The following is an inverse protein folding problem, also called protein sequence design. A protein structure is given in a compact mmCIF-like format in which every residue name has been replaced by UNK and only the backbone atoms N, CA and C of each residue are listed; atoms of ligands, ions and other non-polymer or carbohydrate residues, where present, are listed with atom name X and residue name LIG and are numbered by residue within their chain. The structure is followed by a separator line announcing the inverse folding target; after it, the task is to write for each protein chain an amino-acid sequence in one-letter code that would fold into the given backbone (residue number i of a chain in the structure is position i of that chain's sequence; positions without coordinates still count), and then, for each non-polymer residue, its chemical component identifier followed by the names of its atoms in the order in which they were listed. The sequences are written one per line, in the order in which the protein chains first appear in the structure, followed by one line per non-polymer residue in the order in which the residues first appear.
data_IF_224676014290
#
_entry.id   IF_224676014290
#
_cell.length_a   1.000
_cell.length_b   1.000
_cell.length_c   1.000
_cell.angle_alpha   90.00
_cell.angle_beta   90.00
_cell.angle_gamma   90.00
#
_symmetry.space_group_name_H-M   'P 1'
#
loop_
_entity.id
_entity.type
_entity.pdbx_description
1 polymer ?
#
# COMPACT_ATOMS: atom_id res chain seq x y z
N UNK A 1 -11.59 24.81 7.59
CA UNK A 1 -11.52 23.61 6.59
C UNK A 1 -10.92 22.60 7.07
N UNK A 2 -9.94 22.55 7.93
CA UNK A 2 -9.43 21.28 8.31
C UNK A 2 -10.82 20.24 9.14
N UNK A 3 -11.57 20.91 9.96
CA UNK A 3 -12.77 20.79 10.66
C UNK A 3 -13.98 20.04 9.88
N UNK A 4 -14.48 20.37 8.57
CA UNK A 4 -14.98 19.78 7.70
C UNK A 4 -14.66 18.52 7.42
N UNK A 5 -13.42 18.46 6.76
CA UNK A 5 -12.62 17.11 6.73
C UNK A 5 -12.70 16.32 7.69
N UNK A 6 -11.83 16.62 8.98
CA UNK A 6 -11.68 16.05 9.99
C UNK A 6 -13.63 15.13 10.25
N UNK A 7 -14.47 16.03 10.01
CA UNK A 7 -15.99 15.64 10.05
C UNK A 7 -16.16 14.67 8.70
N UNK A 8 -15.76 14.67 8.05
CA UNK A 8 -15.69 13.44 6.96
C UNK A 8 -15.31 11.93 7.20
N UNK A 9 -14.56 12.11 7.83
CA UNK A 9 -13.70 10.62 8.31
C UNK A 9 -14.03 10.33 9.73
N UNK A 10 -14.89 11.55 9.92
CA UNK A 10 -15.02 10.53 11.56
C UNK A 10 -16.57 10.39 11.39
N UNK A 11 -16.52 9.08 11.92
CA UNK A 11 -18.09 8.27 11.28
C UNK A 11 -17.77 6.78 10.99
N UNK A 12 -16.59 6.56 9.90
CA UNK A 12 -16.24 6.08 8.99
C UNK A 12 -15.14 4.85 9.59
N UNK A 13 -14.99 3.89 8.85
CA UNK A 13 -13.75 3.18 9.59
C UNK A 13 -12.89 3.16 9.20
N UNK A 14 -12.00 4.37 8.86
CA UNK A 14 -10.68 5.23 8.69
C UNK A 14 -10.77 6.03 9.69
N UNK A 15 -11.36 6.38 10.92
CA UNK A 15 -11.64 7.23 11.38
C UNK A 15 -10.38 7.02 12.55
N UNK A 16 -10.03 5.65 12.65
CA UNK A 16 -8.57 4.85 13.23
C UNK A 16 -7.18 5.70 12.34
N UNK A 17 -7.45 6.09 11.13
CA UNK A 17 -6.37 5.93 10.38
C UNK A 17 -5.51 7.21 10.68
N UNK A 18 -7.02 7.96 10.79
CA UNK A 18 -6.17 9.48 11.40
C UNK A 18 -5.27 10.21 12.57
N UNK A 19 -5.88 8.99 13.30
CA UNK A 19 -4.87 8.41 15.09
C UNK A 19 -3.49 8.25 14.30
N UNK A 20 -3.11 7.42 13.34
CA UNK A 20 -2.22 7.13 12.90
C UNK A 20 -1.27 8.18 12.12
N UNK A 21 -1.85 9.04 11.47
CA UNK A 21 -0.82 10.21 11.31
C UNK A 21 -0.53 11.16 12.16
N UNK A 22 0.89 11.46 12.14
CA UNK A 22 1.44 12.39 12.67
C UNK A 22 0.68 13.26 12.41
N UNK A 23 1.05 14.11 13.37
CA UNK A 23 0.13 16.25 13.07
C UNK A 23 1.46 16.62 11.75
N UNK A 24 2.48 16.12 11.93
CA UNK A 24 4.09 16.95 11.27
C UNK A 24 2.99 16.32 9.55
N UNK A 25 2.53 15.84 9.40
CA UNK A 25 2.17 15.18 8.14
C UNK A 25 1.64 16.03 7.71
N UNK A 26 0.51 16.93 7.96
CA UNK A 26 -0.46 17.99 7.39
C UNK A 26 0.77 19.58 7.47
N UNK A 27 1.65 19.47 8.05
CA UNK A 27 2.78 20.10 7.55
C UNK A 27 3.72 20.14 6.40
N UNK A 28 3.75 19.00 6.14
CA UNK A 28 4.75 18.94 4.97
C UNK A 28 4.14 18.37 3.49
N UNK A 29 2.51 17.60 3.94
CA UNK A 29 1.76 17.85 2.64
C UNK A 29 0.58 18.90 2.56
N UNK A 30 0.67 19.26 1.26
CA UNK A 30 -0.47 21.12 1.24
C UNK A 30 -1.98 20.37 1.40
N UNK A 31 -2.73 21.36 2.57
CA UNK A 31 -3.79 20.64 2.72
C UNK A 31 -4.86 20.91 1.79
N UNK A 32 -4.95 21.29 0.33
CA UNK A 32 -5.51 21.44 -0.56
C UNK A 32 -5.37 20.23 -1.45
N UNK A 33 -4.24 19.86 -1.38
CA UNK A 33 -4.10 18.54 -2.38
C UNK A 33 -4.51 17.23 -1.64
N UNK A 34 -4.39 17.40 -0.29
CA UNK A 34 -5.19 16.33 1.27
C UNK A 34 -6.63 16.33 0.51
N UNK A 35 -7.25 17.53 0.38
CA UNK A 35 -8.97 17.63 0.14
C UNK A 35 -9.78 17.26 -0.69
N UNK A 36 -8.16 17.94 -2.16
CA UNK A 36 -8.65 17.08 -3.96
C UNK A 36 -8.17 15.77 -3.65
N UNK A 37 -7.55 14.88 -3.04
CA UNK A 37 -7.17 13.37 -3.43
C UNK A 37 -8.44 12.91 -2.31
N UNK A 38 -8.63 13.31 -0.91
CA UNK A 38 -10.10 13.00 -0.50
C UNK A 38 -11.05 13.04 -0.96
N UNK A 39 -11.61 14.16 -1.82
CA UNK A 39 -12.33 14.36 -2.95
C UNK A 39 -12.65 13.25 -3.59
N UNK A 40 -11.60 12.93 -4.19
CA UNK A 40 -11.15 11.84 -5.50
C UNK A 40 -12.08 10.39 -5.10
N UNK A 41 -11.27 10.22 -3.87
CA UNK A 41 -11.46 8.76 -3.56
C UNK A 41 -12.82 9.08 -2.71
N UNK A 42 -13.30 9.74 -1.78
CA UNK A 42 -14.66 9.95 -1.74
C UNK A 42 -15.91 9.51 -3.00
N UNK A 43 -15.73 10.20 -4.42
CA UNK A 43 -16.43 10.35 -5.48
C UNK A 43 -16.02 9.15 -5.32
N UNK A 44 -15.11 8.25 -5.23
CA UNK A 44 -15.26 6.64 -6.39
C UNK A 44 -16.01 6.20 -5.03
N UNK A 45 -16.19 6.12 -3.58
CA UNK A 45 -16.94 5.64 -2.67
C UNK A 45 -18.35 5.39 -2.95
N UNK A 46 -18.99 6.85 -3.62
CA UNK A 46 -20.08 7.39 -3.90
C UNK A 46 -20.68 6.20 -5.01
N UNK A 47 -19.61 6.37 -6.05
CA UNK A 47 -19.84 4.89 -7.12
C UNK A 47 -19.65 3.37 -6.43
N UNK A 48 -21.18 3.16 -6.35
CA UNK A 48 -21.20 1.35 -5.80
C UNK A 48 -20.55 0.35 -6.47
N UNK A 49 -20.43 1.02 -7.80
CA UNK A 49 -19.58 -0.02 -8.91
C UNK A 49 -18.60 0.74 -9.82
N UNK A 50 -17.43 -0.09 -10.02
CA UNK A 50 -16.34 0.23 -10.69
C UNK A 50 -15.38 -0.70 -11.47
N UNK A 51 -16.52 -1.28 -12.59
CA UNK A 51 -16.41 -2.12 -13.65
C UNK A 51 -14.96 -1.82 -14.12
N UNK A 52 -14.71 -0.70 -14.87
CA UNK A 52 -13.20 -0.87 -15.45
C UNK A 52 -12.09 -0.98 -14.85
N UNK A 53 -11.93 -0.32 -13.39
CA UNK A 53 -11.12 -0.66 -12.44
C UNK A 53 -11.26 -1.88 -11.65
N UNK A 54 -11.89 -2.34 -11.69
CA UNK A 54 -12.47 -4.20 -11.27
C UNK A 54 -11.79 -4.77 -12.28
N UNK A 55 -12.30 -4.61 -13.75
CA UNK A 55 -11.57 -5.82 -14.56
C UNK A 55 -9.80 -5.65 -14.81
N UNK A 56 -8.87 -4.22 -14.41
CA UNK A 56 -7.65 -4.00 -14.19
C UNK A 56 -7.22 -4.94 -13.14
N UNK A 57 -7.73 -5.39 -11.82
CA UNK A 57 -7.11 -5.54 -10.75
C UNK A 57 -7.41 -7.57 -10.97
N UNK A 58 -8.61 -7.53 -11.75
CA UNK A 58 -8.76 -9.17 -12.17
C UNK A 58 -8.13 -9.54 -13.13
N UNK A 59 -7.34 -8.51 -14.21
CA UNK A 59 -6.49 -9.06 -14.79
C UNK A 59 -5.45 -9.81 -14.50
N UNK A 60 -5.39 -8.08 -13.47
CA UNK A 60 -3.63 -8.22 -12.57
C UNK A 60 -3.32 -9.32 -11.65
N UNK A 61 -4.81 -9.83 -11.27
CA UNK A 61 -4.56 -11.23 -10.73
C UNK A 61 -4.95 -12.54 -11.10
N UNK A 62 -5.28 -12.52 -12.23
CA UNK A 62 -5.36 -13.89 -12.66
C UNK A 62 -3.64 -13.60 -13.88
N UNK A 63 -3.25 -12.67 -14.25
CA UNK A 63 -1.87 -12.49 -14.90
C UNK A 63 -1.00 -13.16 -13.94
N UNK A 64 -0.88 -12.54 -12.73
CA UNK A 64 -0.08 -13.43 -11.40
C UNK A 64 -0.34 -14.64 -11.04
N UNK A 65 -1.35 -15.06 -11.64
CA UNK A 65 -2.10 -16.17 -10.78
C UNK A 65 -2.64 -16.48 -9.36
N UNK A 66 -2.70 -15.63 -9.06
CA UNK A 66 -2.94 -15.46 -7.53
C UNK A 66 -4.53 -16.15 -7.04
N UNK A 67 -3.94 -17.07 -6.11
CA UNK A 67 -5.39 -17.63 -5.41
C UNK A 67 -6.47 -16.85 -4.52
N UNK A 68 -6.93 -15.18 -5.51
CA UNK A 68 -7.49 -14.26 -4.73
C UNK A 68 -8.87 -14.72 -5.90
N UNK A 69 -10.09 -14.48 -5.52
CA UNK A 69 -11.71 -14.18 -5.83
C UNK A 69 -11.68 -12.58 -5.08
N UNK A 70 -11.54 -11.96 -6.43
CA UNK A 70 -11.81 -10.69 -6.26
C UNK A 70 -13.19 -10.22 -6.07
N UNK A 71 -14.21 -10.02 -5.51
CA UNK A 71 -15.60 -9.68 -5.24
C UNK A 71 -16.67 -10.57 -5.80
N UNK A 72 -16.30 -11.80 -5.45
CA UNK A 72 -16.88 -12.80 -5.88
C UNK A 72 -17.97 -13.55 -4.31
N UNK A 73 -18.90 -13.65 -4.77
CA UNK A 73 -20.30 -14.08 -3.87
C UNK A 73 -19.97 -15.89 -4.26
N UNK A 74 -18.61 -16.64 -4.21
CA UNK A 74 -18.41 -17.96 -4.08
C UNK A 74 -19.12 -18.40 -2.74
N UNK A 75 -20.01 -19.74 -2.36
CA UNK A 75 -20.38 -20.40 -1.47
C UNK A 75 -19.22 -21.27 -0.83
N UNK A 76 -18.72 -21.29 -0.12
CA UNK A 76 -17.54 -22.03 0.31
C UNK A 76 -17.75 -23.42 0.68
N UNK A 77 -16.71 -24.09 -0.49
CA UNK A 77 -16.69 -25.09 -0.75
C UNK A 77 -15.15 -25.45 0.87
N UNK A 78 -16.16 -26.61 1.49
CA UNK A 78 -15.72 -27.58 3.15
C UNK A 78 -14.41 -26.73 3.38
N UNK A 79 -14.63 -26.33 4.52
CA UNK A 79 -13.41 -26.26 5.98
C UNK A 79 -12.66 -27.28 6.11
N UNK A 80 -10.80 -27.42 4.40
CA UNK A 80 -10.21 -28.15 4.87
C UNK A 80 -9.36 -27.59 4.80
N UNK A 81 -8.42 -27.82 5.70
CA UNK A 81 -7.39 -26.68 6.69
C UNK A 81 -6.77 -25.43 5.78
N UNK A 82 -6.92 -24.40 6.09
CA UNK A 82 -6.80 -23.11 6.39
C UNK A 82 -5.34 -22.23 5.81
N UNK A 83 -5.27 -22.09 4.39
CA UNK A 83 -3.97 -21.23 4.04
C UNK A 83 -2.86 -21.19 5.40
N UNK A 84 -1.69 -21.11 5.84
CA UNK A 84 -0.52 -21.22 6.56
C UNK A 84 -0.60 -19.25 6.19
N UNK A 85 -0.46 -19.11 7.77
CA UNK A 85 -0.10 -17.41 7.54
C UNK A 85 0.90 -17.12 6.93
N UNK A 86 1.65 -17.75 6.90
CA UNK A 86 2.59 -17.39 5.99
C UNK A 86 2.24 -17.23 4.20
N UNK A 87 1.24 -18.33 4.11
CA UNK A 87 0.44 -18.27 2.46
C UNK A 87 -0.08 -17.12 2.62
N UNK A 88 -0.76 -16.89 3.45
CA UNK A 88 -1.70 -15.38 3.69
C UNK A 88 -1.04 -14.29 3.27
N UNK A 89 -0.01 -14.38 4.30
CA UNK A 89 1.19 -13.22 4.25
C UNK A 89 1.34 -12.40 2.19
N UNK A 90 2.08 -14.04 1.85
CA UNK A 90 2.26 -13.77 0.64
C UNK A 90 1.58 -13.80 -0.59
N UNK A 91 0.57 -13.77 -0.48
CA UNK A 91 -0.95 -13.46 -1.58
C UNK A 91 -0.79 -11.61 -1.01
N UNK A 92 -1.11 -11.93 0.29
CA UNK A 92 -1.27 -10.45 0.31
C UNK A 92 -0.20 -9.31 -0.17
N UNK A 93 1.04 -9.60 0.14
CA UNK A 93 2.17 -8.84 -0.11
C UNK A 93 2.24 -8.82 -1.98
N UNK A 94 1.81 -10.24 -2.62
CA UNK A 94 2.02 -10.05 -3.62
C UNK A 94 0.80 -9.65 -5.11
N UNK A 95 0.06 -9.36 -3.93
CA UNK A 95 -1.39 -8.53 -4.75
C UNK A 95 -1.17 -6.70 -4.13
N UNK A 96 -0.16 -6.41 -2.95
CA UNK A 96 0.24 -4.97 -3.12
C UNK A 96 1.13 -4.33 -4.01
N UNK A 97 2.12 -5.70 -4.17
CA UNK A 97 3.23 -4.80 -4.74
C UNK A 97 2.91 -4.94 -6.43
N UNK A 98 2.03 -6.57 -6.62
CA UNK A 98 1.34 -6.11 -8.16
C UNK A 98 0.36 -4.93 -9.06
N UNK A 99 -0.08 -4.78 -7.94
CA UNK A 99 -0.96 -2.70 -7.76
C UNK A 99 0.01 -1.99 -8.51
N UNK A 100 1.03 -1.97 -7.34
CA UNK A 100 1.92 -0.99 -7.39
C UNK A 100 3.23 -0.54 -8.51
N UNK A 101 3.23 -2.21 -8.70
CA UNK A 101 4.68 -2.46 -10.37
C UNK A 101 3.44 -2.59 -11.27
N UNK A 102 2.35 -2.66 -11.75
CA UNK A 102 1.86 -2.73 -12.95
C UNK A 102 0.53 -2.55 -12.98
N UNK A 103 -0.11 -1.67 -12.32
CA UNK A 103 -1.09 -0.64 -12.97
C UNK A 103 -0.95 0.52 -12.15
N UNK A 104 -1.85 1.67 -13.18
CA UNK A 104 -1.42 3.01 -12.63
C UNK A 104 -2.65 3.59 -11.58
N UNK A 105 -2.80 2.09 -11.15
CA UNK A 105 -4.08 2.28 -9.87
C UNK A 105 -4.00 1.40 -9.06
N UNK A 106 -4.64 1.57 -7.44
CA UNK A 106 -4.91 0.34 -6.42
C UNK A 106 -6.20 0.67 -5.61
N UNK A 107 -6.74 -0.85 -5.74
CA UNK A 107 -7.30 -0.84 -4.50
C UNK A 107 -6.57 -0.65 -2.95
N UNK A 108 -6.64 0.41 -2.34
CA UNK A 108 -6.01 0.74 -1.06
C UNK A 108 -6.35 -0.02 -0.28
N UNK A 109 -7.76 -0.61 -0.02
CA UNK A 109 -7.74 -1.56 1.12
C UNK A 109 -7.50 -3.14 1.29
N UNK A 110 -6.55 -2.89 2.23
CA UNK A 110 -5.68 -4.38 2.17
C UNK A 110 -6.64 -4.83 3.69
N UNK A 111 -7.31 -4.24 4.48
CA UNK A 111 -7.51 -4.77 5.66
C UNK A 111 -7.87 -5.84 5.95
N UNK A 112 -7.34 -6.23 7.09
CA UNK A 112 -7.73 -8.10 7.86
C UNK A 112 -9.11 -8.27 7.20
N UNK A 113 -9.84 -7.67 7.47
CA UNK A 113 -11.48 -7.32 7.98
C UNK A 113 -11.80 -7.58 6.38
N UNK A 114 -11.08 -7.49 5.37
CA UNK A 114 -11.32 -7.10 3.82
C UNK A 114 -11.36 -8.93 3.21
N UNK A 115 -10.57 -9.67 3.87
CA UNK A 115 -10.08 -10.93 3.06
C UNK A 115 -11.28 -12.34 4.12
N UNK A 116 -11.92 -12.98 3.21
CA UNK A 116 -12.49 -14.26 3.87
C UNK A 116 -11.72 -15.46 2.87
N UNK A 117 -10.72 -15.96 4.03
CA UNK A 117 -9.69 -17.17 3.79
C UNK A 117 -10.52 -18.60 4.14
N UNK A 118 -10.05 -18.85 2.86
CA UNK A 118 -10.61 -20.29 2.43
C UNK A 118 -9.12 -21.47 2.76
N UNK A 119 -9.33 -22.73 1.75
CA UNK A 119 -8.56 -23.90 1.77
C UNK A 119 -7.03 -23.55 1.22
N UNK A 120 -7.59 -23.05 0.09
CA UNK A 120 -6.41 -22.51 -0.95
C UNK A 120 -6.40 -21.50 -1.42
N UNK A 121 -7.42 -20.38 -1.53
CA UNK A 121 -8.11 -19.32 -1.53
C UNK A 121 -8.34 -18.14 -0.85
N UNK A 122 -8.46 -17.08 -1.15
CA UNK A 122 -9.15 -16.37 -0.47
C UNK A 122 -10.18 -15.21 -1.26
N UNK A 123 -11.35 -14.86 -0.88
CA UNK A 123 -12.18 -14.25 -1.70
C UNK A 123 -11.77 -12.41 -0.73
N UNK A 124 -11.24 -11.83 -1.88
CA UNK A 124 -10.91 -10.13 -1.10
C UNK A 124 -12.47 -9.49 -1.56
N UNK A 125 -12.92 -8.35 -0.59
CA UNK A 125 -14.25 -7.91 -0.66
C UNK A 125 -13.55 -6.38 -0.52
N UNK A 126 -12.87 -5.55 -0.86
CA UNK A 126 -12.08 -4.41 -0.48
C UNK A 126 -13.46 -3.19 -0.40
N UNK A 127 -12.80 -2.02 0.33
CA UNK A 127 -13.99 -0.88 0.36
C UNK A 127 -13.74 -0.28 -1.28
N UNK A 128 -14.82 0.73 -1.31
CA UNK A 128 -15.10 1.37 -2.96
C UNK A 128 -13.62 2.19 -2.94
N UNK A 129 -12.56 2.30 -2.04
CA UNK A 129 -11.49 3.35 -1.89
C UNK A 129 -10.25 2.65 -3.13
N UNK A 130 -10.21 3.59 -4.45
CA UNK A 130 -9.45 3.29 -5.47
C UNK A 130 -8.83 4.41 -5.41
N UNK A 131 -7.19 4.73 -5.69
CA UNK A 131 -6.03 5.65 -6.05
C UNK A 131 -6.36 5.49 -7.31
N UNK A 132 -6.10 6.53 -8.37
CA UNK A 132 -5.20 6.74 -9.49
C UNK A 132 -4.05 7.50 -9.50
N UNK A 133 -2.92 7.13 -9.56
CA UNK A 133 -1.94 7.33 -8.76
C UNK A 133 -1.20 8.33 -10.25
N UNK A 134 -0.63 9.62 -9.90
CA UNK A 134 0.04 10.60 -10.39
C UNK A 134 1.11 9.75 -11.24
N UNK A 135 1.50 9.97 -12.55
CA UNK A 135 2.72 9.05 -13.16
C UNK A 135 3.78 9.33 -12.99
N UNK A 136 4.54 10.68 -12.49
CA UNK A 136 5.46 10.84 -12.15
C UNK A 136 6.06 10.29 -10.15
N UNK A 137 4.85 10.48 -9.81
CA UNK A 137 4.82 9.38 -8.23
C UNK A 137 5.22 8.25 -8.61
N UNK A 138 4.12 7.63 -9.39
CA UNK A 138 4.28 6.65 -9.51
C UNK A 138 5.48 5.55 -10.21
N UNK A 139 6.16 6.38 -11.28
CA UNK A 139 7.04 6.13 -11.78
C UNK A 139 8.62 6.19 -10.80
N UNK A 140 8.47 7.58 -9.92
CA UNK A 140 9.61 7.33 -8.85
C UNK A 140 9.19 6.17 -8.08
N UNK A 141 8.38 5.86 -7.20
CA UNK A 141 8.01 5.23 -6.47
C UNK A 141 8.31 3.65 -7.44
N UNK A 142 8.41 3.28 -8.43
CA UNK A 142 8.79 2.19 -8.93
C UNK A 142 10.06 1.89 -8.83
N UNK A 143 11.05 3.25 -8.97
CA UNK A 143 12.51 2.79 -9.31
C UNK A 143 12.97 2.86 -7.59
N UNK A 144 12.06 3.49 -6.72
CA UNK A 144 12.65 3.05 -5.31
C UNK A 144 12.41 1.78 -5.13
N UNK A 145 11.49 1.23 -5.11
CA UNK A 145 11.12 -0.01 -5.05
C UNK A 145 12.31 -1.27 -5.53
N UNK A 146 12.32 -0.99 -7.07
CA UNK A 146 13.44 -1.79 -7.54
C UNK A 146 14.66 -1.43 -7.33
N UNK A 147 14.76 0.12 -7.12
CA UNK A 147 16.15 0.34 -6.76
C UNK A 147 16.71 -0.72 -5.30
N UNK A 148 15.89 -0.52 -4.52
CA UNK A 148 15.90 -0.93 -3.13
C UNK A 148 15.98 -3.10 -2.93
N UNK A 149 15.10 -3.20 -4.00
CA UNK A 149 15.14 -4.59 -3.51
C UNK A 149 15.41 -5.37 -4.73
N UNK A 150 16.30 -4.79 -5.85
CA UNK A 150 17.50 -5.45 -6.65
C UNK A 150 18.08 -5.09 -5.98
N UNK A 151 19.23 -4.41 -5.19
CA UNK A 151 20.11 -3.76 -4.93
C UNK A 151 20.98 -3.16 -6.26
N UNK A 152 20.34 -2.48 -6.42
CA UNK A 152 20.39 -1.07 -7.81
C UNK A 152 20.07 0.42 -6.79
N UNK A 153 21.32 0.53 -6.24
CA UNK A 153 21.47 1.99 -5.54
C UNK A 153 21.20 3.14 -6.20
N UNK A 154 21.19 2.93 -7.53
CA UNK A 154 21.44 4.08 -8.33
C UNK A 154 20.20 4.67 -8.83
N UNK A 155 19.32 3.10 -9.28
CA UNK A 155 17.95 3.36 -9.42
C UNK A 155 17.12 3.95 -8.14
N UNK A 156 17.61 3.53 -6.91
CA UNK A 156 17.01 4.05 -5.69
C UNK A 156 17.24 5.45 -5.24
N UNK A 157 18.28 5.76 -5.63
CA UNK A 157 18.61 7.04 -5.03
C UNK A 157 17.84 8.28 -6.65
N UNK A 158 18.15 7.56 -7.99
CA UNK A 158 17.15 8.53 -9.22
C UNK A 158 15.66 8.60 -8.42
N UNK A 159 15.00 7.27 -8.11
CA UNK A 159 13.61 7.13 -7.48
C UNK A 159 13.15 8.56 -6.79
N UNK A 160 14.20 8.21 -5.44
CA UNK A 160 14.04 9.61 -4.67
C UNK A 160 14.24 10.85 -5.14
N UNK A 161 14.89 11.27 -5.84
CA UNK A 161 15.15 12.26 -6.58
C UNK A 161 14.14 12.86 -7.13
N UNK A 162 13.67 12.05 -7.66
CA UNK A 162 12.40 12.79 -9.10
C UNK A 162 11.28 13.06 -7.59
N UNK A 163 11.31 12.18 -5.85
CA UNK A 163 10.25 12.87 -5.50
C UNK A 163 10.74 13.90 -4.19
N UNK A 164 12.37 14.62 -4.67
CA UNK A 164 13.20 15.32 -4.06
C UNK A 164 13.15 14.72 -2.60
N UNK A 165 13.25 13.76 -2.01
CA UNK A 165 13.14 12.75 -1.10
C UNK A 165 15.09 12.36 -0.69
N UNK A 166 16.16 12.74 -1.59
CA UNK A 166 17.04 12.41 -1.85
C UNK A 166 17.78 12.57 -0.29
N UNK A 167 17.73 13.73 0.46
CA UNK A 167 17.49 13.97 1.99
C UNK A 167 17.31 12.53 3.24
N UNK A 168 15.99 12.08 2.39
CA UNK A 168 15.78 11.08 3.90
C UNK A 168 15.71 9.30 3.07
N UNK A 169 16.47 9.66 2.06
CA UNK A 169 17.29 8.15 1.59
C UNK A 169 17.70 6.80 2.75
N UNK A 170 18.64 7.37 3.59
CA UNK A 170 18.92 6.55 4.85
C UNK A 170 17.14 5.91 5.55
N UNK A 171 16.08 6.90 5.92
CA UNK A 171 15.66 6.74 6.54
C UNK A 171 14.00 6.08 5.71
N UNK A 172 13.91 6.31 4.25
CA UNK A 172 13.43 5.33 3.22
C UNK A 172 14.14 4.06 2.99
N UNK A 173 15.40 3.57 3.10
CA UNK A 173 16.01 2.73 3.55
C UNK A 173 15.32 1.60 4.82
N UNK A 174 15.53 2.41 6.04
CA UNK A 174 15.14 1.87 6.89
C UNK A 174 14.18 1.24 7.38
N UNK A 175 12.83 2.06 6.68
CA UNK A 175 11.53 2.08 6.57
C UNK A 175 11.23 0.85 5.75
N UNK A 176 12.27 -0.11 4.73
CA UNK A 176 11.93 -0.60 3.78
C UNK A 176 12.57 -2.30 4.86
N UNK A 177 13.48 -1.94 5.60
CA UNK A 177 14.10 -2.67 7.44
C UNK A 177 15.31 -2.87 6.53
N UNK A 178 16.25 -3.32 7.44
CA UNK A 178 17.59 -3.34 7.59
C UNK A 178 18.04 -5.07 6.74
N UNK A 179 18.84 -5.58 6.25
CA UNK A 179 19.88 -6.71 5.63
C UNK A 179 18.85 -7.34 4.94
N UNK A 180 19.00 -8.46 4.82
CA UNK A 180 18.51 -9.60 3.63
C UNK A 180 17.17 -9.72 3.22
N UNK A 181 16.21 -8.92 3.79
CA UNK A 181 14.51 -8.80 3.73
C UNK A 181 13.89 -10.40 3.53
N UNK A 182 14.77 -11.25 4.20
CA UNK A 182 13.97 -12.70 3.93
C UNK A 182 13.22 -13.02 5.23
N UNK A 183 13.05 -12.80 5.95
CA UNK A 183 12.52 -12.29 7.53
C UNK A 183 12.04 -11.08 7.93
N UNK A 184 10.95 -10.67 7.49
CA UNK A 184 10.18 -9.11 8.01
C UNK A 184 9.22 -9.66 8.87
N UNK A 185 9.54 -9.07 9.76
CA UNK A 185 7.98 -9.06 10.91
C UNK A 185 7.51 -7.51 10.80
N UNK A 186 6.26 -7.17 10.15
CA UNK A 186 5.61 -5.68 10.46
C UNK A 186 4.72 -5.52 12.07
N UNK A 187 5.52 -3.68 12.23
CA UNK A 187 4.15 -3.73 13.46
C UNK A 187 3.76 -2.56 12.87
N UNK A 188 3.12 -2.08 13.22
CA UNK A 188 2.51 -0.96 12.84
C UNK A 188 2.84 0.67 13.91
N UNK A 189 3.36 0.26 14.95
CA UNK A 189 4.59 0.93 15.36
C UNK A 189 5.67 1.69 14.50
N UNK A 190 6.33 0.65 14.36
CA UNK A 190 7.65 0.69 13.09
C UNK A 190 7.15 1.27 12.49
N UNK A 191 5.98 1.32 11.43
CA UNK A 191 5.18 1.97 10.57
C UNK A 191 5.15 3.45 10.81
N UNK A 192 4.76 3.40 12.04
CA UNK A 192 4.31 4.85 12.64
C UNK A 192 5.86 6.07 12.44
N UNK A 193 6.37 5.22 13.39
CA UNK A 193 7.64 5.88 13.87
C UNK A 193 8.90 6.24 12.20
N UNK A 194 8.49 5.59 11.62
CA UNK A 194 9.54 5.50 10.08
C UNK A 194 8.85 6.33 9.28
N UNK A 195 7.61 6.57 9.15
CA UNK A 195 6.70 7.70 8.73
C UNK A 195 7.13 9.51 9.29
N UNK A 196 7.05 9.35 10.51
CA UNK A 196 7.41 10.26 11.72
C UNK A 196 8.52 10.61 11.64
N UNK A 197 9.47 9.69 11.13
CA UNK A 197 10.96 10.35 11.05
C UNK A 197 10.74 10.58 9.34
N UNK A 198 10.43 10.76 8.55
CA UNK A 198 10.72 11.02 7.45
C UNK A 198 9.75 12.09 6.84
N UNK A 199 9.13 12.36 7.94
CA UNK A 199 8.19 13.71 7.58
C UNK A 199 8.59 14.67 8.47
N UNK A 200 9.40 14.59 9.59
CA UNK A 200 10.39 15.41 10.18
C UNK A 200 11.40 15.87 9.63
N UNK A 201 11.85 14.82 8.36
CA UNK A 201 12.98 15.54 7.72
C UNK A 201 12.61 15.98 6.87
N UNK A 202 11.64 16.02 5.79
CA UNK A 202 11.32 16.63 5.28
C UNK A 202 10.84 18.15 5.75
N UNK A 203 10.44 18.53 6.75
CA UNK A 203 9.92 19.62 7.59
C UNK A 203 11.16 20.09 7.68
N UNK A 204 12.81 19.62 8.30
CA UNK A 204 13.85 20.09 8.47
C UNK A 204 14.59 20.91 7.11
N UNK A 205 14.38 19.95 6.13
CA UNK A 205 14.81 20.62 4.62
C UNK A 205 13.75 21.07 3.94
N UNK A 206 12.44 21.92 4.18
CA UNK A 206 11.53 22.00 3.87
C UNK A 206 10.93 22.14 2.25
N UNK A 207 11.13 20.19 2.53
CA UNK A 207 10.80 19.71 1.32
C UNK A 207 9.08 19.28 1.38
N UNK A 208 8.27 19.90 0.40
CA UNK A 208 6.87 18.85 0.25
C UNK A 208 6.85 17.69 -0.11
N UNK A 209 5.97 16.63 0.90
CA UNK A 209 5.76 15.39 -0.13
C UNK A 209 4.70 15.75 -1.58
N UNK A 210 5.40 14.95 -2.35
CA UNK A 210 3.97 14.58 -3.18
C UNK A 210 2.81 14.20 -2.44
N UNK A 211 1.58 14.91 -3.12
CA UNK A 211 0.01 14.66 -2.57
C UNK A 211 -0.12 12.81 -2.30
N UNK A 212 0.07 12.47 -3.79
CA UNK A 212 -0.09 10.62 -3.27
C UNK A 212 0.18 10.10 -2.19
N UNK A 213 1.64 10.25 -1.69
CA UNK A 213 1.81 10.07 0.16
C UNK A 213 0.46 9.90 0.62
N UNK A 214 -0.60 10.42 0.64
CA UNK A 214 -1.60 10.07 1.55
C UNK A 214 -2.41 8.71 1.28
N UNK A 215 -2.56 8.84 0.10
CA UNK A 215 -3.44 7.66 -0.22
C UNK A 215 -2.48 6.62 -0.80
N UNK A 216 -0.89 6.91 -0.47
CA UNK A 216 0.08 5.45 -0.49
C UNK A 216 0.15 5.17 0.87
N UNK A 217 0.27 6.21 1.96
CA UNK A 217 0.22 6.01 3.67
C UNK A 217 -0.95 5.03 3.90
N UNK A 218 -1.97 5.60 3.46
CA UNK A 218 -3.05 4.33 3.67
C UNK A 218 -3.30 3.06 2.62
N UNK A 219 -2.92 2.87 1.78
CA UNK A 219 -2.16 1.70 1.16
C UNK A 219 -1.45 0.91 2.40
N UNK A 220 -0.25 1.51 2.74
CA UNK A 220 0.86 0.74 2.97
C UNK A 220 0.04 0.94 4.76
N UNK A 221 -0.76 1.64 5.30
CA UNK A 221 -1.43 1.22 6.67
C UNK A 221 -1.96 0.30 6.96
N UNK A 222 -3.04 -0.26 5.56
CA UNK A 222 -3.87 -1.74 5.75
C UNK A 222 -2.92 -2.88 5.13
N UNK A 223 -2.27 -2.76 4.50
CA UNK A 223 -0.76 -3.59 4.24
C UNK A 223 -0.14 -3.96 5.87
N UNK A 224 -0.10 -3.29 6.78
CA UNK A 224 0.93 -3.65 8.02
C UNK A 224 -0.03 -3.86 9.02
N UNK A 225 -1.38 -3.35 8.87
CA UNK A 225 -2.44 -3.66 9.75
C UNK A 225 -2.16 -5.36 9.95
N UNK A 226 -2.76 -5.61 8.90
CA UNK A 226 -3.21 -7.13 8.37
C UNK A 226 -1.69 -8.09 8.77
N UNK A 227 -0.48 -7.57 7.68
CA UNK A 227 0.32 -8.54 8.13
C UNK A 227 0.88 -8.54 9.81
N UNK A 228 0.88 -7.39 10.39
CA UNK A 228 1.27 -7.80 12.01
C UNK A 228 0.08 -8.71 12.52
N UNK A 229 -1.57 -8.71 11.83
CA UNK A 229 -2.57 -9.59 12.93
C UNK A 229 -1.67 -11.12 12.35
N UNK A 230 -1.32 -11.22 11.39
CA UNK A 230 -0.73 -12.86 10.80
C UNK A 230 0.86 -13.32 12.19
N UNK A 231 1.29 -11.93 12.68
CA UNK A 231 2.12 -12.28 13.22
C UNK A 231 3.65 -13.20 13.00
N UNK A 232 3.63 -13.16 11.70
CA UNK A 232 4.65 -14.10 11.47
C UNK A 232 5.50 -13.36 10.25
N UNK A 233 6.99 -13.92 10.33
CA UNK A 233 7.71 -13.07 8.97
C UNK A 233 7.76 -13.48 7.90
N UNK A 234 7.96 -12.92 7.12
CA UNK A 234 8.23 -12.30 5.36
C UNK A 234 9.34 -12.48 4.76
N UNK A 235 9.52 -13.29 3.48
CA UNK A 235 10.72 -13.18 2.51
C UNK A 235 9.99 -12.19 1.65
N UNK A 236 9.80 -10.97 1.91
CA UNK A 236 9.75 -9.62 1.43
C UNK A 236 10.26 -9.75 -0.08
N UNK A 237 11.63 -9.79 0.12
CA UNK A 237 12.65 -9.31 -1.38
C UNK A 237 12.06 -10.77 -2.42
N UNK A 238 12.13 -11.80 -1.85
CA UNK A 238 11.83 -13.09 -2.69
C UNK A 238 10.25 -12.93 -3.62
N UNK A 239 9.08 -12.34 -2.86
CA UNK A 239 7.96 -12.13 -3.25
C UNK A 239 7.96 -10.53 -4.37
N UNK A 240 8.66 -9.67 -3.74
CA UNK A 240 8.69 -8.59 -4.84
C UNK A 240 9.70 -9.24 -6.05
N UNK A 241 10.68 -9.80 -6.01
CA UNK A 241 11.27 -10.24 -7.23
C UNK A 241 10.33 -11.19 -8.28
N UNK A 242 9.10 -12.16 -8.14
CA UNK A 242 8.68 -13.14 -8.57
C UNK A 242 7.23 -12.01 -8.68
N UNK A 243 7.12 -11.18 -8.21
CA UNK A 243 5.76 -9.96 -8.66
C UNK A 243 6.36 -9.41 -10.04
N UNK A 244 7.71 -8.83 -10.29
CA UNK A 244 8.31 -8.53 -10.83
C UNK A 244 8.31 -9.35 -12.34
N UNK A 245 8.34 -10.42 -12.11
CA UNK A 245 8.71 -11.55 -12.99
C UNK A 245 7.57 -12.02 -14.10
N UNK A 246 6.50 -11.98 -13.26
CA UNK A 246 5.10 -12.88 -13.35
C UNK A 246 4.25 -11.63 -14.51
N UNK A 247 5.08 -11.14 -15.00
CA UNK A 247 4.36 -10.25 -16.09
C UNK A 247 5.60 -10.04 -17.46
N UNK A 248 6.49 -10.12 -17.27
CA UNK A 248 7.55 -10.36 -18.53
C UNK A 248 7.95 -12.08 -19.09
N UNK A 249 6.70 -12.46 -18.71
CA UNK A 249 6.25 -14.19 -19.62
C UNK A 249 5.33 -14.01 -20.58
#
# INVERSE_FOLDING_TARGET
MIGSFLRGIQGNEWSHFMDYLSPVFFEVVPALDIARQTTQLGKTYAKLKHPEEEAIVRSLINDMRLPVNFRMDKASSEMLTSLSKQGKGRILLSLYFGQLMHNPLAWIDLRSSTFEWLSKECNWKPGAWIVRWDETFLNAMRKVYRGYYLADDALYLEGLAELQLEHSADLFRKQFGDGSQKAVQFKMKDFRDSFHQIFLSCKRNKTSLHPNFFAFGLFLSSLYEHLESLGESFNVREIFVEVLKARSE
#
